data_IF_834513527579
#
_entry.id   IF_834513527579
#
_cell.length_a   1.000
_cell.length_b   1.000
_cell.length_c   1.000
_cell.angle_alpha   90.00
_cell.angle_beta   90.00
_cell.angle_gamma   90.00
#
_symmetry.space_group_name_H-M   'P 1'
#
loop_
_entity.id
_entity.type
_entity.pdbx_description
1 polymer ?
#
# COMPACT_ATOMS: atom_id res chain seq x y z
N UNK A 1 -5.18 73.22 12.15
CA UNK A 1 -6.07 73.97 11.18
C UNK A 1 -7.39 73.08 11.00
N UNK A 2 -8.23 73.41 12.07
CA UNK A 2 -9.13 74.23 11.96
C UNK A 2 -10.15 73.38 10.89
N UNK A 3 -11.43 73.38 11.41
CA UNK A 3 -12.86 73.28 12.41
C UNK A 3 -13.70 72.57 11.70
N UNK A 4 -14.40 71.75 13.07
CA UNK A 4 -15.46 72.55 13.37
C UNK A 4 -16.74 71.83 13.12
N UNK A 5 -17.62 71.17 13.91
CA UNK A 5 -19.45 71.75 13.95
C UNK A 5 -20.15 71.12 12.89
N UNK A 6 -21.07 70.65 13.56
CA UNK A 6 -22.09 70.83 14.28
C UNK A 6 -23.46 69.62 14.72
N UNK A 7 -23.58 69.23 15.31
CA UNK A 7 -25.35 68.84 15.75
C UNK A 7 -26.85 69.19 15.05
N UNK A 8 -27.45 68.23 15.28
CA UNK A 8 -28.83 68.52 15.36
C UNK A 8 -29.45 67.28 15.76
N UNK A 9 -30.32 67.82 16.98
CA UNK A 9 -30.64 66.82 17.54
C UNK A 9 -32.49 66.59 16.58
N UNK A 10 -33.43 65.74 16.66
CA UNK A 10 -34.79 65.23 16.25
C UNK A 10 -35.39 64.66 17.25
N UNK A 11 -36.04 64.44 18.44
CA UNK A 11 -37.06 63.76 18.70
C UNK A 11 -37.87 63.43 18.01
N UNK A 12 -38.54 62.24 17.62
CA UNK A 12 -39.79 62.01 17.89
C UNK A 12 -40.21 60.58 18.15
N UNK A 13 -41.05 61.03 18.76
CA UNK A 13 -41.81 59.75 20.14
C UNK A 13 -43.04 59.79 19.13
N UNK A 14 -43.38 58.14 18.85
CA UNK A 14 -44.53 57.72 18.97
C UNK A 14 -44.64 55.81 19.14
N UNK A 15 -45.61 55.97 19.88
CA UNK A 15 -46.13 54.90 20.22
C UNK A 15 -46.20 53.35 19.94
N UNK A 16 -46.58 51.89 20.75
CA UNK A 16 -46.27 50.73 20.68
C UNK A 16 -47.52 49.87 19.92
N UNK A 17 -47.06 49.28 18.95
CA UNK A 17 -48.06 48.13 18.31
C UNK A 17 -47.60 47.26 19.12
N UNK A 18 -47.92 46.39 19.93
CA UNK A 18 -48.28 45.11 19.73
C UNK A 18 -48.15 44.03 18.57
N UNK A 19 -47.17 43.80 17.91
CA UNK A 19 -47.89 42.35 17.26
C UNK A 19 -47.13 41.31 17.84
N UNK A 20 -48.37 40.37 18.12
CA UNK A 20 -47.81 39.13 18.58
C UNK A 20 -47.41 38.17 17.26
N UNK A 21 -45.69 37.70 16.97
CA UNK A 21 -45.27 37.51 15.80
C UNK A 21 -44.99 35.97 17.20
N UNK A 22 -45.99 34.76 16.83
CA UNK A 22 -45.93 33.49 17.21
C UNK A 22 -44.77 33.38 16.74
N UNK A 23 -43.70 32.45 17.48
CA UNK A 23 -42.32 31.92 17.13
C UNK A 23 -42.79 30.50 16.78
N UNK A 24 -43.10 30.41 15.64
CA UNK A 24 -42.84 28.94 15.60
C UNK A 24 -41.62 28.40 15.83
N UNK A 25 -41.56 27.49 16.49
CA UNK A 25 -40.21 26.97 17.23
C UNK A 25 -40.10 25.59 15.96
N UNK A 26 -39.15 25.88 15.08
CA UNK A 26 -38.68 25.19 14.07
C UNK A 26 -38.35 23.99 15.02
N UNK A 27 -38.55 23.16 14.91
CA UNK A 27 -38.24 21.75 14.97
C UNK A 27 -36.58 21.36 14.43
N UNK A 28 -35.23 22.03 15.04
CA UNK A 28 -34.34 21.74 14.45
C UNK A 28 -34.02 20.46 14.53
N UNK A 29 -34.10 19.25 13.67
CA UNK A 29 -33.78 17.89 13.54
C UNK A 29 -32.63 17.94 13.43
N UNK A 30 -32.35 18.05 14.45
CA UNK A 30 -30.11 17.03 14.81
C UNK A 30 -30.17 16.00 14.56
N UNK A 31 -30.23 16.05 12.94
CA UNK A 31 -29.65 14.54 12.15
C UNK A 31 -28.67 13.94 13.07
N UNK A 32 -29.29 13.44 13.99
CA UNK A 32 -27.72 12.43 15.00
C UNK A 32 -27.23 11.50 13.71
N UNK A 33 -25.76 12.47 14.07
CA UNK A 33 -25.16 10.94 13.15
C UNK A 33 -25.24 9.74 13.36
N UNK A 34 -26.14 8.62 12.20
CA UNK A 34 -26.48 7.44 12.58
C UNK A 34 -24.49 7.13 12.79
N UNK A 35 -24.73 6.03 14.04
CA UNK A 35 -23.68 5.83 14.36
C UNK A 35 -22.91 4.48 13.18
N UNK A 36 -21.44 4.74 12.50
CA UNK A 36 -21.03 3.41 11.81
C UNK A 36 -21.28 2.46 12.57
N UNK A 37 -21.69 1.53 12.39
CA UNK A 37 -21.90 0.27 12.99
C UNK A 37 -20.54 -0.75 12.01
N UNK A 38 -19.60 -0.30 13.03
CA UNK A 38 -17.77 -1.10 12.72
C UNK A 38 -18.64 -2.48 12.33
N UNK A 39 -18.25 -3.18 11.23
CA UNK A 39 -18.73 -4.53 11.16
C UNK A 39 -18.15 -5.13 12.24
N UNK A 40 -18.98 -6.19 13.06
CA UNK A 40 -18.19 -6.99 14.49
C UNK A 40 -17.78 -8.53 13.41
N UNK A 41 -16.59 -8.23 12.92
CA UNK A 41 -15.91 -9.05 12.17
C UNK A 41 -14.41 -9.32 13.16
N UNK A 42 -14.09 -10.53 13.37
CA UNK A 42 -12.84 -10.52 14.09
C UNK A 42 -11.46 -10.66 13.04
N UNK A 43 -10.35 -9.89 14.12
CA UNK A 43 -8.93 -10.02 12.58
C UNK A 43 -8.89 -11.50 12.21
N UNK A 44 -8.41 -12.08 12.72
CA UNK A 44 -8.58 -13.27 12.60
C UNK A 44 -9.66 -14.04 11.13
N UNK A 45 -10.42 -13.80 11.62
CA UNK A 45 -11.57 -13.75 10.27
C UNK A 45 -11.39 -12.94 9.05
N UNK A 46 -10.95 -12.22 8.84
CA UNK A 46 -10.23 -11.01 8.28
C UNK A 46 -9.55 -11.58 7.87
N UNK A 47 -8.59 -12.04 8.34
CA UNK A 47 -7.17 -12.10 7.53
C UNK A 47 -7.22 -14.03 7.00
N UNK A 48 -7.74 -14.44 7.20
CA UNK A 48 -8.47 -16.04 7.00
C UNK A 48 -9.01 -15.83 5.65
N UNK A 49 -9.96 -14.72 5.86
CA UNK A 49 -10.39 -14.70 4.07
C UNK A 49 -9.95 -14.01 3.62
N UNK A 50 -8.73 -13.06 3.59
CA UNK A 50 -7.62 -12.56 3.01
C UNK A 50 -6.56 -13.09 2.66
N UNK A 51 -5.94 -14.08 3.37
CA UNK A 51 -5.51 -15.22 2.83
C UNK A 51 -6.24 -16.02 1.38
N UNK A 52 -7.48 -16.87 1.67
CA UNK A 52 -7.51 -17.51 0.99
C UNK A 52 -8.26 -16.91 -0.27
N UNK A 53 -8.63 -15.32 -0.29
CA UNK A 53 -8.62 -14.55 -2.01
C UNK A 53 -7.33 -14.32 -2.47
N UNK A 54 -6.38 -14.14 -1.75
CA UNK A 54 -4.74 -13.87 -2.09
C UNK A 54 -4.46 -15.31 -3.26
N UNK A 55 -4.72 -16.77 -2.10
CA UNK A 55 -4.30 -17.66 -2.91
C UNK A 55 -5.11 -17.87 -3.95
N UNK A 56 -6.22 -17.25 -4.46
CA UNK A 56 -7.18 -17.81 -5.35
C UNK A 56 -6.98 -16.47 -6.58
N UNK A 57 -6.24 -15.81 -6.32
CA UNK A 57 -5.81 -14.55 -7.17
C UNK A 57 -5.40 -14.84 -8.35
N UNK A 58 -5.98 -15.13 -9.80
CA UNK A 58 -5.40 -15.00 -11.18
C UNK A 58 -4.11 -13.80 -11.72
N UNK A 59 -4.52 -13.26 -11.60
CA UNK A 59 -3.52 -11.76 -11.65
C UNK A 59 -3.66 -10.42 -10.97
N UNK A 60 -2.80 -10.05 -10.49
CA UNK A 60 -2.52 -9.12 -10.09
C UNK A 60 -1.32 -7.93 -10.52
N UNK A 61 -1.91 -6.33 -10.43
CA UNK A 61 -0.52 -5.51 -10.59
C UNK A 61 -0.04 -5.24 -9.04
N UNK A 62 1.19 -5.02 -9.39
CA UNK A 62 1.75 -4.56 -7.97
C UNK A 62 2.51 -3.23 -8.39
N UNK A 63 3.15 -2.55 -7.08
CA UNK A 63 3.90 -1.49 -7.25
C UNK A 63 4.91 -1.23 -5.58
N UNK A 64 6.62 -1.34 -5.84
CA UNK A 64 7.41 -1.24 -4.75
C UNK A 64 8.15 0.37 -4.28
N UNK A 65 7.66 0.76 -3.70
CA UNK A 65 8.19 1.80 -3.41
C UNK A 65 9.21 2.12 -1.88
N UNK A 66 9.88 2.76 -1.53
CA UNK A 66 10.68 3.12 -0.71
C UNK A 66 10.81 4.60 0.14
N UNK A 67 10.87 4.46 1.38
CA UNK A 67 11.46 6.18 1.87
C UNK A 67 12.60 5.24 3.27
N UNK A 68 13.27 6.21 3.42
CA UNK A 68 14.50 6.45 3.97
C UNK A 68 15.42 5.22 3.81
N UNK A 69 15.58 5.08 2.84
CA UNK A 69 16.49 4.07 2.38
C UNK A 69 16.22 3.40 0.92
N UNK A 70 16.84 2.29 0.49
CA UNK A 70 16.82 1.32 -0.50
C UNK A 70 16.81 -0.05 -0.23
N UNK A 71 16.31 -0.68 -0.78
CA UNK A 71 16.85 -2.16 -0.21
C UNK A 71 17.71 -2.87 -1.84
N UNK A 72 18.65 -3.25 -1.22
CA UNK A 72 20.19 -3.74 -1.79
C UNK A 72 19.05 -5.30 -2.71
N UNK A 73 18.54 -5.46 -3.53
CA UNK A 73 18.28 -6.89 -4.50
C UNK A 73 20.03 -7.71 -5.39
N UNK A 74 20.48 -7.17 -4.97
CA UNK A 74 21.87 -7.83 -5.57
C UNK A 74 23.45 -6.71 -5.24
N UNK A 75 24.31 -7.35 -5.30
CA UNK A 75 25.74 -6.85 -4.93
C UNK A 75 26.01 -5.85 -5.61
N UNK A 76 25.76 -3.81 -4.54
CA UNK A 76 26.01 -3.07 -4.89
C UNK A 76 25.11 -2.41 -5.95
N UNK A 77 23.67 -2.84 -6.07
CA UNK A 77 22.16 -2.90 -6.65
C UNK A 77 21.28 -2.60 -5.85
N UNK A 78 20.95 -0.94 -5.77
CA UNK A 78 19.64 -1.04 -4.48
C UNK A 78 18.61 -0.50 -5.18
N UNK A 79 17.57 -1.30 -4.97
CA UNK A 79 16.05 -1.30 -5.41
C UNK A 79 15.53 -0.15 -4.76
N UNK A 80 15.18 1.02 -5.68
CA UNK A 80 14.09 2.47 -5.28
C UNK A 80 12.87 2.23 -5.84
N UNK A 81 12.55 1.89 -6.67
CA UNK A 81 10.86 1.32 -6.62
C UNK A 81 10.79 0.13 -8.26
N UNK A 82 9.88 -0.28 -8.21
CA UNK A 82 9.40 -1.31 -9.11
C UNK A 82 8.01 -1.29 -9.34
N UNK A 83 7.71 -1.52 -10.64
CA UNK A 83 6.45 -2.05 -10.70
C UNK A 83 6.20 -3.51 -11.51
N UNK A 84 5.13 -4.26 -11.23
CA UNK A 84 5.12 -5.22 -11.92
C UNK A 84 3.20 -5.77 -12.11
N UNK A 85 3.60 -7.50 -12.56
CA UNK A 85 2.16 -7.56 -12.91
C UNK A 85 2.36 -9.57 -12.86
N UNK A 86 1.71 -9.94 -12.43
CA UNK A 86 1.63 -11.30 -12.03
C UNK A 86 0.71 -11.83 -13.06
N UNK A 87 0.35 -13.05 -13.32
CA UNK A 87 -0.50 -13.99 -13.92
C UNK A 87 -0.14 -15.40 -13.19
N UNK A 88 -0.80 -15.48 -12.34
CA UNK A 88 -1.10 -16.93 -11.57
C UNK A 88 -1.17 -18.60 -12.62
N UNK A 89 -0.07 -19.55 -12.77
CA UNK A 89 1.20 -19.94 -12.11
C UNK A 89 1.85 -19.52 -13.12
N UNK A 90 1.60 -18.82 -14.33
CA UNK A 90 2.15 -18.88 -15.76
C UNK A 90 3.61 -17.43 -15.92
N UNK A 91 3.06 -16.75 -15.31
CA UNK A 91 4.06 -15.77 -15.87
C UNK A 91 4.12 -14.28 -14.52
N UNK A 92 5.35 -13.44 -15.03
CA UNK A 92 5.92 -12.72 -13.98
C UNK A 92 6.19 -11.48 -15.13
N UNK A 93 5.60 -10.21 -14.68
CA UNK A 93 7.04 -8.97 -15.37
C UNK A 93 6.98 -8.09 -14.39
N UNK A 94 8.07 -7.92 -13.93
CA UNK A 94 8.71 -6.82 -13.03
C UNK A 94 9.60 -5.99 -13.88
N UNK A 95 9.44 -4.47 -13.78
CA UNK A 95 10.56 -3.61 -14.40
C UNK A 95 10.52 -2.82 -12.77
N UNK A 96 12.03 -2.25 -13.08
CA UNK A 96 12.19 -1.81 -11.53
C UNK A 96 13.70 -0.48 -11.97
N UNK A 97 13.45 0.38 -11.42
CA UNK A 97 14.40 1.78 -11.24
C UNK A 97 15.24 1.08 -10.05
N UNK A 98 17.02 1.35 -10.09
CA UNK A 98 17.82 1.25 -8.78
C UNK A 98 18.93 2.23 -8.84
N UNK A 99 19.71 2.12 -8.50
CA UNK A 99 20.96 2.61 -7.96
C UNK A 99 22.40 2.27 -7.59
N UNK A 100 23.07 2.08 -8.41
CA UNK A 100 24.59 1.47 -8.31
C UNK A 100 24.93 1.95 -6.99
N UNK A 101 25.98 1.07 -6.33
CA UNK A 101 27.13 1.64 -5.09
C UNK A 101 28.05 3.39 -6.05
N UNK A 102 28.13 2.96 -7.27
CA UNK A 102 28.60 4.27 -7.26
C UNK A 102 28.24 5.31 -8.20
N UNK A 103 26.35 5.67 -7.78
CA UNK A 103 25.83 6.37 -8.12
C UNK A 103 25.52 6.86 -9.08
N UNK A 104 25.45 5.53 -10.43
CA UNK A 104 24.60 5.44 -11.60
C UNK A 104 23.06 4.86 -11.37
N UNK A 105 22.19 5.34 -12.03
CA UNK A 105 20.96 4.91 -12.07
C UNK A 105 20.70 3.76 -13.01
N UNK A 106 19.86 2.87 -12.75
CA UNK A 106 19.58 1.62 -14.02
C UNK A 106 18.09 1.78 -13.97
N UNK A 107 18.09 1.02 -15.16
CA UNK A 107 16.88 0.69 -15.18
C UNK A 107 16.65 -0.73 -16.16
N UNK A 108 16.08 -1.51 -15.18
CA UNK A 108 15.99 -3.03 -15.84
C UNK A 108 14.31 -3.84 -15.08
N UNK A 109 14.48 -5.15 -15.25
CA UNK A 109 13.28 -6.32 -15.27
C UNK A 109 13.47 -7.68 -15.60
N UNK A 110 12.90 -8.39 -15.05
CA UNK A 110 12.17 -9.69 -15.50
C UNK A 110 11.32 -9.65 -15.71
N UNK A 111 11.11 -10.92 -16.90
CA UNK A 111 10.12 -11.72 -17.46
C UNK A 111 10.11 -13.12 -17.35
N UNK A 112 9.13 -13.38 -16.76
CA UNK A 112 8.91 -15.25 -17.01
C UNK A 112 7.96 -15.01 -17.16
N UNK A 113 7.99 -16.32 -18.46
CA UNK A 113 6.91 -16.90 -19.30
C UNK A 113 7.42 -18.17 -19.30
N UNK A 114 6.29 -18.88 -18.73
CA UNK A 114 6.61 -20.33 -19.15
C UNK A 114 8.12 -21.29 -18.85
N UNK A 115 8.64 -20.73 -17.86
CA UNK A 115 9.81 -21.31 -17.31
C UNK A 115 11.30 -20.04 -18.01
N UNK A 116 10.74 -19.85 -18.88
CA UNK A 116 11.97 -18.88 -19.62
C UNK A 116 11.84 -17.67 -18.78
N UNK A 117 13.20 -17.23 -18.65
CA UNK A 117 13.70 -16.05 -17.75
C UNK A 117 14.27 -14.77 -18.59
N UNK A 118 13.47 -13.87 -18.83
CA UNK A 118 14.28 -12.85 -19.64
C UNK A 118 14.48 -11.34 -18.78
N UNK A 119 15.45 -10.98 -18.85
CA UNK A 119 16.04 -9.64 -18.14
C UNK A 119 16.46 -8.76 -19.13
N UNK A 120 15.79 -7.59 -19.08
CA UNK A 120 16.08 -6.29 -19.61
C UNK A 120 17.19 -5.56 -19.38
N UNK A 121 17.57 -5.32 -20.23
CA UNK A 121 18.99 -5.35 -20.32
C UNK A 121 19.41 -3.38 -20.27
N UNK A 122 20.18 -3.59 -18.82
CA UNK A 122 19.92 -1.99 -18.20
C UNK A 122 21.07 -0.76 -19.00
N UNK A 123 21.75 -1.03 -20.17
CA UNK A 123 22.41 -0.50 -20.97
C UNK A 123 21.92 -0.30 -21.99
N UNK A 124 20.70 -1.32 -22.25
CA UNK A 124 20.20 -0.70 -23.99
C UNK A 124 19.09 -1.04 -23.63
N UNK A 125 18.56 0.37 -23.99
CA UNK A 125 16.86 0.26 -24.12
C UNK A 125 15.93 -0.75 -24.96
N UNK A 126 14.80 -1.17 -24.17
CA UNK A 126 14.11 -2.28 -24.52
C UNK A 126 14.81 -3.36 -25.04
N UNK A 127 15.83 -3.59 -24.58
CA UNK A 127 16.51 -4.94 -25.11
C UNK A 127 16.33 -5.92 -24.22
N UNK A 128 15.80 -7.15 -24.58
CA UNK A 128 15.79 -8.12 -23.45
C UNK A 128 16.56 -9.75 -23.90
N UNK A 129 17.38 -9.90 -22.73
CA UNK A 129 18.22 -10.96 -23.04
C UNK A 129 17.70 -12.31 -22.36
N UNK A 130 17.88 -13.50 -22.81
CA UNK A 130 16.69 -14.36 -22.28
C UNK A 130 18.29 -14.93 -21.05
N UNK A 131 17.90 -15.44 -20.27
CA UNK A 131 18.50 -15.98 -18.98
C UNK A 131 18.93 -17.27 -18.97
N UNK A 132 20.47 -17.55 -19.06
CA UNK A 132 20.55 -19.40 -18.82
C UNK A 132 19.41 -19.75 -17.47
N UNK A 133 18.97 -21.19 -17.65
CA UNK A 133 17.93 -21.78 -16.51
C UNK A 133 18.47 -21.43 -15.09
N UNK A 134 19.89 -21.61 -14.69
CA UNK A 134 20.29 -21.50 -13.61
C UNK A 134 20.85 -20.20 -12.99
N UNK A 135 20.15 -18.86 -13.41
CA UNK A 135 20.25 -17.59 -13.49
C UNK A 135 19.26 -17.05 -13.19
N UNK A 136 17.81 -17.86 -13.38
CA UNK A 136 16.60 -16.98 -12.89
C UNK A 136 16.93 -16.24 -11.35
N UNK A 137 16.40 -15.28 -11.26
CA UNK A 137 16.56 -14.98 -9.52
C UNK A 137 15.41 -14.83 -8.81
N UNK A 138 14.53 -15.64 -9.50
CA UNK A 138 13.06 -15.92 -8.49
C UNK A 138 12.75 -17.25 -8.60
N UNK A 139 13.77 -18.23 -8.75
CA UNK A 139 13.37 -19.64 -9.20
C UNK A 139 12.72 -20.38 -7.87
N UNK A 140 12.81 -19.45 -6.79
CA UNK A 140 12.14 -20.16 -5.03
C UNK A 140 11.19 -19.57 -4.75
N UNK A 141 10.63 -18.48 -5.75
CA UNK A 141 9.70 -17.35 -5.37
C UNK A 141 8.31 -17.22 -6.05
N UNK A 142 7.50 -17.65 -5.23
CA UNK A 142 5.66 -17.39 -5.87
C UNK A 142 5.38 -16.04 -5.42
N UNK A 143 5.40 -14.96 -5.55
CA UNK A 143 4.93 -14.01 -5.21
C UNK A 143 3.59 -14.01 -4.70
N UNK A 144 2.65 -14.71 -4.88
CA UNK A 144 1.56 -15.31 -4.38
C UNK A 144 1.21 -15.73 -2.86
N UNK A 145 2.19 -16.96 -3.02
CA UNK A 145 1.95 -17.74 -1.82
C UNK A 145 2.76 -17.34 -0.68
N UNK A 146 3.96 -16.38 -1.38
CA UNK A 146 4.55 -15.39 0.08
C UNK A 146 4.09 -14.58 0.47
N UNK A 147 2.95 -13.28 0.10
CA UNK A 147 1.84 -12.62 0.15
C UNK A 147 0.91 -13.81 1.06
N UNK A 148 0.35 -15.29 1.26
CA UNK A 148 -0.01 -16.05 1.69
C UNK A 148 0.81 -16.32 3.27
N UNK A 149 1.88 -16.91 2.76
CA UNK A 149 2.69 -16.75 3.93
C UNK A 149 2.93 -15.65 4.81
N UNK A 150 2.87 -14.26 4.08
CA UNK A 150 2.82 -12.89 5.00
C UNK A 150 1.52 -12.84 6.15
N UNK A 151 0.04 -13.52 5.30
CA UNK A 151 -0.56 -13.37 6.20
C UNK A 151 -0.71 -14.29 7.25
N UNK A 152 -0.24 -15.73 7.20
CA UNK A 152 -0.17 -16.64 7.79
C UNK A 152 0.78 -16.74 9.12
N UNK A 153 2.06 -15.77 8.99
CA UNK A 153 3.23 -15.26 9.97
C UNK A 153 2.81 -14.26 10.53
N UNK A 154 1.71 -13.65 10.60
CA UNK A 154 1.72 -12.18 11.13
C UNK A 154 1.36 -12.45 12.61
N UNK A 155 2.24 -11.93 13.48
CA UNK A 155 2.43 -12.06 14.83
C UNK A 155 2.25 -10.08 15.64
N UNK A 156 2.11 -10.93 16.72
CA UNK A 156 1.82 -9.89 17.84
C UNK A 156 1.12 -8.55 17.31
N UNK A 157 -0.26 -9.18 16.94
CA UNK A 157 -1.01 -7.68 16.44
C UNK A 157 -1.60 -7.15 17.22
N UNK A 158 -1.13 -5.97 17.15
CA UNK A 158 -1.05 -4.51 17.80
C UNK A 158 -1.86 -3.61 17.99
N UNK A 159 -3.07 -3.50 17.19
CA UNK A 159 -4.05 -3.01 16.50
C UNK A 159 -4.70 -3.17 15.58
N UNK A 160 -6.24 -2.79 15.36
CA UNK A 160 -6.86 -3.12 14.01
C UNK A 160 -7.71 -2.22 14.23
N UNK A 161 -8.07 -2.03 13.02
CA UNK A 161 -9.39 -0.80 12.98
C UNK A 161 -10.26 -0.89 11.45
N UNK A 162 -11.10 -0.24 11.73
CA UNK A 162 -11.81 -0.50 10.09
C UNK A 162 -12.07 1.46 9.76
N UNK A 163 -11.65 1.66 8.42
CA UNK A 163 -11.28 3.16 8.34
C UNK A 163 -12.80 3.20 7.07
N UNK A 164 -13.57 3.79 7.66
CA UNK A 164 -15.18 3.85 6.41
C UNK A 164 -14.89 4.73 5.38
N UNK A 165 -13.79 5.52 6.12
CA UNK A 165 -13.58 6.59 4.26
C UNK A 165 -12.90 5.82 3.11
N UNK A 166 -12.22 5.05 3.11
CA UNK A 166 -11.59 3.99 2.49
C UNK A 166 -11.96 2.74 2.37
N UNK A 167 -12.71 2.42 2.89
CA UNK A 167 -13.82 0.54 3.41
C UNK A 167 -12.45 -0.31 3.67
N UNK A 168 -11.42 0.20 4.42
CA UNK A 168 -10.48 -0.99 4.65
C UNK A 168 -10.35 -0.72 5.52
N UNK A 169 -9.76 -2.49 5.93
CA UNK A 169 -9.54 -2.63 7.70
C UNK A 169 -7.82 -2.58 7.70
N UNK A 170 -7.44 -1.92 8.54
CA UNK A 170 -5.38 -1.45 8.81
C UNK A 170 -5.63 -2.46 10.00
N UNK A 171 -4.60 -3.23 9.75
CA UNK A 171 -3.78 -4.16 10.74
C UNK A 171 -2.51 -3.89 10.66
N UNK A 172 -2.08 -3.65 12.01
CA UNK A 172 -0.58 -3.51 12.32
C UNK A 172 -0.13 -4.68 13.27
N UNK A 173 1.03 -5.25 13.07
CA UNK A 173 1.75 -6.23 13.58
C UNK A 173 2.87 -6.19 13.64
N UNK A 174 3.63 -7.74 14.05
CA UNK A 174 5.17 -7.95 13.49
C UNK A 174 4.99 -9.01 12.63
N UNK A 175 6.36 -9.20 11.80
CA UNK A 175 6.67 -10.60 10.88
C UNK A 175 8.10 -10.84 10.96
N UNK A 176 8.59 -11.74 11.18
CA UNK A 176 9.93 -12.76 11.14
C UNK A 176 10.15 -12.33 9.37
N UNK A 177 11.23 -11.41 9.41
CA UNK A 177 12.14 -10.87 8.02
C UNK A 177 12.54 -12.41 6.85
N UNK A 178 12.14 -13.69 7.55
CA UNK A 178 12.32 -14.89 6.72
C UNK A 178 10.97 -14.93 5.73
N UNK A 179 10.06 -14.09 5.91
CA UNK A 179 8.28 -14.51 5.48
C UNK A 179 8.75 -13.08 4.65
N UNK A 180 9.50 -12.56 4.64
CA UNK A 180 8.86 -10.92 3.84
C UNK A 180 10.42 -10.73 3.04
N UNK A 181 11.12 -11.36 3.25
CA UNK A 181 12.55 -10.64 3.02
C UNK A 181 12.71 -11.61 1.05
N UNK A 182 12.14 -12.76 0.94
CA UNK A 182 11.75 -13.60 -0.42
C UNK A 182 11.31 -12.10 -1.41
N UNK A 183 10.14 -11.83 -0.95
CA UNK A 183 9.43 -11.09 -2.00
C UNK A 183 10.28 -9.65 -2.68
N UNK A 184 11.24 -9.83 -2.13
CA UNK A 184 12.58 -8.83 -2.18
C UNK A 184 13.89 -9.46 -3.15
N UNK A 185 13.67 -10.93 -3.19
CA UNK A 185 15.06 -11.93 -3.71
C UNK A 185 16.08 -11.79 -2.75
N UNK A 186 15.86 -11.61 -1.19
CA UNK A 186 16.84 -11.44 0.05
C UNK A 186 16.59 -13.19 0.80
N UNK A 187 17.47 -12.97 1.07
CA UNK A 187 17.51 -13.84 2.61
C UNK A 187 17.10 -13.20 3.49
N UNK A 188 16.02 -13.58 4.49
CA UNK A 188 16.09 -12.75 5.74
C UNK A 188 17.03 -12.64 7.21
N UNK A 189 16.73 -11.90 7.67
CA UNK A 189 17.41 -11.44 8.81
C UNK A 189 17.32 -12.80 10.09
N UNK A 190 18.25 -13.77 9.94
CA UNK A 190 18.11 -14.79 11.34
C UNK A 190 17.25 -13.95 12.44
N UNK A 191 16.57 -14.95 13.37
CA UNK A 191 15.62 -14.50 14.33
C UNK A 191 15.36 -12.93 14.50
N UNK A 192 15.05 -12.40 13.41
CA UNK A 192 14.58 -11.09 13.49
C UNK A 192 13.28 -11.07 12.70
N UNK A 193 12.36 -9.69 13.28
CA UNK A 193 11.15 -9.30 12.88
C UNK A 193 11.23 -8.06 12.65
N UNK A 194 10.26 -7.46 11.69
CA UNK A 194 10.05 -6.29 11.15
C UNK A 194 8.77 -5.67 11.58
N UNK A 195 8.35 -4.62 11.24
CA UNK A 195 7.00 -4.23 11.60
C UNK A 195 6.30 -4.14 10.51
N UNK A 196 4.57 -4.47 10.47
CA UNK A 196 4.18 -4.46 8.98
C UNK A 196 2.60 -4.10 9.43
N UNK A 197 2.52 -3.52 8.41
CA UNK A 197 0.90 -2.75 7.86
C UNK A 197 0.36 -3.13 7.02
N UNK A 198 -1.04 -3.88 6.96
CA UNK A 198 -1.68 -4.16 5.85
C UNK A 198 -2.43 -3.22 6.06
N UNK A 199 -3.13 -3.24 4.75
CA UNK A 199 -4.42 -2.57 4.27
C UNK A 199 -4.87 -3.57 3.75
N UNK A 200 -6.17 -4.15 3.82
CA UNK A 200 -7.32 -4.95 3.30
C UNK A 200 -8.96 -4.45 3.12
N UNK A 201 -9.15 -4.76 1.70
CA UNK A 201 -10.63 -4.19 1.46
C UNK A 201 -11.50 -4.92 1.90
N UNK A 202 -12.03 -4.21 2.59
CA UNK A 202 -13.53 -4.37 3.32
C UNK A 202 -14.81 -5.46 3.02
N UNK A 203 -14.47 -5.70 1.28
CA UNK A 203 -15.99 -5.97 0.60
C UNK A 203 -15.30 -7.34 -0.09
N UNK A 204 -13.70 -7.60 -0.28
CA UNK A 204 -13.58 -8.55 -1.15
C UNK A 204 -12.16 -9.07 -0.09
N UNK A 205 -11.50 -8.18 0.83
CA UNK A 205 -10.47 -9.16 1.76
C UNK A 205 -9.43 -9.05 1.02
N UNK A 206 -9.31 -8.65 -0.29
CA UNK A 206 -8.07 -8.06 -0.79
C UNK A 206 -7.06 -7.65 -0.15
N UNK A 207 -5.59 -7.96 -0.06
CA UNK A 207 -4.89 -6.85 0.50
C UNK A 207 -4.61 -5.62 -0.42
N UNK A 208 -4.96 -4.26 -0.38
CA UNK A 208 -4.51 -3.44 -1.26
C UNK A 208 -3.05 -2.92 -0.61
N UNK A 209 -2.39 -3.00 0.48
CA UNK A 209 -1.17 -2.45 0.65
C UNK A 209 -0.58 -3.02 1.45
N UNK A 210 0.80 -3.55 1.42
CA UNK A 210 1.54 -4.13 2.80
C UNK A 210 2.50 -3.03 2.58
N UNK A 211 2.72 -2.50 4.27
CA UNK A 211 3.78 -1.82 4.43
C UNK A 211 4.88 -2.08 5.49
N UNK A 212 6.19 -2.41 5.39
CA UNK A 212 7.29 -2.97 6.06
C UNK A 212 7.85 -1.74 6.60
N UNK A 213 8.08 -1.98 8.14
CA UNK A 213 9.31 -0.79 8.39
C UNK A 213 10.34 -0.94 9.60
N UNK A 214 11.58 -0.87 9.37
CA UNK A 214 12.68 -1.87 9.37
C UNK A 214 13.29 -2.73 9.17
N UNK A 215 14.22 -2.77 9.81
CA UNK A 215 15.67 -3.61 8.29
C UNK A 215 14.70 -5.24 8.41
N UNK A 216 15.13 -5.54 6.84
CA UNK A 216 14.86 -7.05 6.36
C UNK A 216 15.93 -7.92 5.77
N UNK A 217 17.27 -6.44 5.88
CA UNK A 217 18.17 -7.34 5.24
C UNK A 217 19.91 -6.54 5.75
N UNK A 218 20.77 -7.53 5.83
CA UNK A 218 22.08 -7.10 6.47
C UNK A 218 22.64 -5.26 6.19
N UNK A 219 22.05 -4.65 5.39
CA UNK A 219 22.32 -3.87 4.88
C UNK A 219 21.34 -2.38 4.71
N UNK A 220 20.18 -2.99 5.42
CA UNK A 220 19.36 -1.64 5.57
C UNK A 220 18.79 -0.95 6.57
N UNK A 221 19.20 0.43 6.51
CA UNK A 221 18.58 1.35 7.68
C UNK A 221 17.53 0.95 8.36
N UNK A 222 17.58 1.34 9.48
CA UNK A 222 16.74 0.77 10.74
C UNK A 222 15.25 1.29 10.19
N UNK A 223 15.18 2.36 10.10
CA UNK A 223 13.88 3.32 9.94
C UNK A 223 13.56 3.26 8.41
N UNK A 224 14.37 2.40 7.30
CA UNK A 224 13.51 2.23 6.27
C UNK A 224 12.05 1.71 5.79
N UNK A 225 11.45 2.03 4.82
CA UNK A 225 9.96 1.94 5.06
C UNK A 225 10.18 1.64 3.07
N UNK A 226 9.33 0.16 2.98
CA UNK A 226 9.03 -0.38 2.44
C UNK A 226 7.54 -0.57 2.27
N UNK A 227 7.23 -0.19 0.96
CA UNK A 227 5.60 -0.02 0.27
C UNK A 227 5.27 -0.96 -0.72
N UNK A 228 4.03 -1.80 -0.65
CA UNK A 228 3.92 -2.44 -1.34
C UNK A 228 2.18 -2.67 -1.90
N UNK A 229 1.76 -1.75 -3.06
CA UNK A 229 0.41 -1.42 -3.20
C UNK A 229 0.36 -2.60 -4.28
N UNK A 230 -1.14 -3.30 -4.11
CA UNK A 230 -1.55 -4.27 -5.32
C UNK A 230 -2.89 -3.64 -5.55
N UNK A 231 -3.04 -3.79 -7.27
CA UNK A 231 -4.38 -3.32 -7.49
C UNK A 231 -4.41 -4.42 -8.56
N UNK A 232 -5.79 -4.06 -9.30
CA UNK A 232 -6.69 -4.77 -11.09
C UNK A 232 -6.39 -6.19 -10.26
N UNK A 233 -7.20 -6.63 -9.32
CA UNK A 233 -7.02 -7.99 -8.91
C UNK A 233 -8.46 -9.00 -10.02
N UNK A 234 -7.64 -9.78 -10.65
CA UNK A 234 -8.30 -10.61 -11.11
C UNK A 234 -8.70 -9.80 -12.56
N UNK A 235 -8.35 -9.20 -13.20
CA UNK A 235 -8.38 -8.27 -14.46
C UNK A 235 -7.97 -9.33 -15.32
N UNK A 236 -8.56 -9.17 -16.64
CA UNK A 236 -7.81 -9.72 -17.96
C UNK A 236 -6.15 -9.21 -18.32
N UNK A 237 -5.19 -10.07 -17.94
CA UNK A 237 -4.02 -9.48 -18.29
C UNK A 237 -3.32 -10.25 -18.89
N UNK A 238 -1.90 -10.39 -20.00
CA UNK A 238 -1.56 -11.05 -21.00
C UNK A 238 -0.07 -10.39 -20.68
N UNK A 239 1.01 -11.45 -19.97
CA UNK A 239 2.57 -10.83 -20.59
C UNK A 239 2.87 -11.82 -21.21
N UNK A 240 3.45 -10.88 -22.38
CA UNK A 240 4.09 -12.00 -23.68
C UNK A 240 5.64 -12.08 -23.58
N UNK A 241 5.89 -12.76 -24.23
CA UNK A 241 7.51 -13.37 -24.11
C UNK A 241 8.02 -12.16 -24.64
N UNK A 242 9.39 -10.97 -24.66
CA UNK A 242 9.55 -9.96 -25.54
C UNK A 242 10.03 -10.29 -26.55
#
# INVERSE_FOLDING_TARGET
MNIKKTQFIKCFLFLPIATLLACSIGENSFITPTPIVEPQISVEEILNHSHTVMLDTKTVKFQISHSNGFTEIMDGIFLTNAQGEFVNPDAVSIIFDGEMSNGFYIKSGFKIVQDEVFMLNPFRENEWELLPPNMNPFDEMDPIDSIGEVIENLQNIRSFNYDPNTQQYNVFGDIKTNFVAPIFGLNGLLDQSTNIELKIDSNHFYINQVRLIGPIGNRDPEDIVREIIFSNYNEPLLIEVP
#
